data_IF_766816059342
#
_entry.id   IF_766816059342
#
_cell.length_a   1.000
_cell.length_b   1.000
_cell.length_c   1.000
_cell.angle_alpha   90.00
_cell.angle_beta   90.00
_cell.angle_gamma   90.00
#
_symmetry.space_group_name_H-M   'P 1'
#
loop_
_entity.id
_entity.type
_entity.pdbx_description
1 polymer ?
#
# COMPACT_ATOMS: atom_id res chain seq x y z
N UNK A 1 8.70 -6.08 32.80
CA UNK A 1 8.22 -6.54 33.98
C UNK A 1 6.94 -6.26 33.44
N UNK A 2 5.77 -7.43 34.05
CA UNK A 2 4.66 -7.07 34.05
C UNK A 2 4.57 -6.19 35.25
N UNK A 3 2.84 -4.96 35.86
CA UNK A 3 2.93 -4.22 36.50
C UNK A 3 2.04 -5.11 37.46
N UNK A 4 2.16 -6.22 37.49
CA UNK A 4 1.43 -6.88 38.35
C UNK A 4 -0.21 -6.77 38.33
N UNK A 5 -0.34 -5.83 37.63
CA UNK A 5 -2.13 -5.74 37.30
C UNK A 5 -2.05 -6.19 35.59
N UNK A 6 -3.21 -7.26 35.68
CA UNK A 6 -3.43 -7.80 34.48
C UNK A 6 -4.23 -6.69 33.32
N UNK A 7 -4.75 -6.12 33.43
CA UNK A 7 -5.26 -4.66 32.88
C UNK A 7 -4.43 -4.07 32.00
N UNK A 8 -3.50 -3.52 33.15
CA UNK A 8 -2.27 -2.56 32.11
C UNK A 8 -1.60 -3.69 31.55
N UNK A 9 -1.46 -4.95 31.86
CA UNK A 9 -0.95 -5.50 30.87
C UNK A 9 -1.17 -6.34 30.02
N UNK A 10 -2.52 -6.30 29.59
CA UNK A 10 -3.28 -6.39 28.18
C UNK A 10 -3.05 -5.24 27.49
N UNK A 11 -3.39 -3.97 28.06
CA UNK A 11 -3.14 -2.85 27.01
C UNK A 11 -1.78 -2.72 26.73
N UNK A 12 -0.85 -2.78 27.44
CA UNK A 12 0.41 -2.51 26.89
C UNK A 12 0.28 -3.80 25.99
N UNK A 13 0.55 -4.77 25.87
CA UNK A 13 0.45 -6.36 24.99
C UNK A 13 -0.28 -5.70 23.92
N UNK A 14 -1.52 -5.03 23.95
CA UNK A 14 -2.26 -5.07 22.84
C UNK A 14 -1.23 -3.31 22.11
N UNK A 15 -0.69 -2.19 22.65
CA UNK A 15 -0.42 -1.21 22.34
C UNK A 15 0.89 -1.65 21.70
N UNK A 16 1.84 -2.72 22.33
CA UNK A 16 3.12 -3.69 21.41
C UNK A 16 3.03 -4.01 20.90
N UNK A 17 1.87 -4.57 20.01
CA UNK A 17 1.14 -5.10 18.85
C UNK A 17 1.44 -4.26 17.82
N UNK A 18 0.41 -3.24 18.06
CA UNK A 18 0.22 -1.94 17.42
C UNK A 18 1.27 -1.50 16.94
N UNK A 19 2.46 -1.25 17.85
CA UNK A 19 3.41 -0.60 17.84
C UNK A 19 4.44 -1.35 16.32
N UNK A 20 4.59 -2.48 17.09
CA UNK A 20 5.33 -3.63 16.12
C UNK A 20 4.34 -3.42 14.26
N UNK A 21 3.55 -3.27 14.42
CA UNK A 21 2.98 -3.87 12.72
C UNK A 21 3.00 -2.51 12.54
N UNK A 22 3.11 -1.66 13.31
CA UNK A 22 3.32 0.51 12.49
C UNK A 22 4.84 0.27 11.97
N UNK A 23 6.12 -0.39 12.72
CA UNK A 23 7.37 -1.19 12.56
C UNK A 23 7.46 -1.45 11.27
N UNK A 24 6.91 -2.52 11.25
CA UNK A 24 6.76 -3.69 10.14
C UNK A 24 6.38 -3.10 8.98
N UNK A 25 5.23 -1.89 8.85
CA UNK A 25 4.49 -1.29 7.65
C UNK A 25 5.99 -0.79 7.24
N UNK A 26 6.56 0.50 7.82
CA UNK A 26 7.62 1.46 7.70
C UNK A 26 9.00 0.57 7.42
N UNK A 27 9.01 -0.90 7.14
CA UNK A 27 9.97 -1.63 6.72
C UNK A 27 9.84 -2.23 5.50
N UNK A 28 8.48 -2.34 5.47
CA UNK A 28 7.81 -2.99 4.14
C UNK A 28 7.80 -1.82 3.41
N UNK A 29 7.20 -0.56 3.40
CA UNK A 29 7.39 0.41 2.89
C UNK A 29 8.69 1.06 1.94
N UNK A 30 9.87 0.79 2.62
CA UNK A 30 11.03 1.64 2.66
C UNK A 30 12.20 -0.16 1.61
N UNK A 31 11.43 -1.08 1.95
CA UNK A 31 11.35 -2.23 0.99
C UNK A 31 11.21 -2.29 -0.19
N UNK A 32 12.41 -2.82 -1.08
CA UNK A 32 12.06 -2.75 -2.57
C UNK A 32 11.21 -4.45 -2.72
N UNK A 33 10.40 -4.57 -3.97
CA UNK A 33 9.84 -5.66 -4.04
C UNK A 33 10.99 -6.63 -4.42
N UNK A 34 12.15 -6.56 -5.18
CA UNK A 34 13.15 -7.81 -5.31
C UNK A 34 13.77 -7.92 -4.19
N UNK A 35 13.71 -7.58 -2.72
CA UNK A 35 14.47 -7.87 -2.01
C UNK A 35 13.29 -7.96 -1.07
N UNK A 36 12.02 -8.75 -1.05
CA UNK A 36 11.03 -8.73 -0.15
C UNK A 36 11.21 -10.25 0.16
N UNK A 37 11.11 -10.26 1.61
CA UNK A 37 11.12 -11.53 1.83
C UNK A 37 12.58 -12.78 1.15
N UNK A 38 13.23 -11.95 1.28
CA UNK A 38 14.90 -12.40 0.37
C UNK A 38 14.41 -12.87 -0.64
N UNK A 39 13.76 -11.95 -1.22
CA UNK A 39 14.06 -12.04 -3.30
C UNK A 39 13.31 -14.03 -3.90
N UNK A 40 13.00 -14.56 -2.44
CA UNK A 40 12.17 -15.71 -3.01
C UNK A 40 11.31 -15.62 -4.44
N UNK A 41 10.45 -14.61 -3.80
CA UNK A 41 9.12 -14.62 -4.71
C UNK A 41 9.40 -13.72 -5.84
N UNK A 42 10.39 -12.96 -5.87
CA UNK A 42 10.76 -12.15 -7.39
C UNK A 42 11.35 -12.52 -8.23
N UNK A 43 12.07 -13.93 -7.79
CA UNK A 43 12.78 -15.08 -8.95
C UNK A 43 11.26 -15.76 -9.64
N UNK A 44 10.35 -16.03 -9.16
CA UNK A 44 9.40 -16.86 -9.28
C UNK A 44 8.21 -15.77 -10.61
N UNK A 45 8.84 -14.10 -9.85
CA UNK A 45 7.84 -13.32 -10.96
C UNK A 45 8.71 -12.95 -12.37
N UNK A 46 9.59 -13.46 -12.02
CA UNK A 46 10.44 -12.88 -13.27
C UNK A 46 10.61 -14.25 -14.19
N UNK A 47 10.80 -15.61 -13.60
CA UNK A 47 10.36 -16.94 -14.72
C UNK A 47 8.93 -16.46 -14.95
N UNK A 48 7.83 -16.28 -14.49
CA UNK A 48 6.57 -16.03 -14.64
C UNK A 48 6.58 -14.74 -16.16
N UNK A 49 7.52 -13.77 -15.75
CA UNK A 49 7.05 -12.88 -16.91
C UNK A 49 8.34 -12.98 -17.69
N UNK A 50 8.97 -14.07 -17.57
CA UNK A 50 9.77 -14.46 -18.68
C UNK A 50 9.22 -15.37 -19.79
N UNK A 51 8.19 -16.32 -19.29
CA UNK A 51 7.38 -17.30 -19.69
C UNK A 51 6.10 -16.62 -20.74
N UNK A 52 5.54 -15.41 -19.77
CA UNK A 52 4.47 -15.33 -20.93
C UNK A 52 5.13 -13.67 -21.63
N UNK A 53 6.21 -13.47 -22.15
CA UNK A 53 6.97 -12.89 -23.23
C UNK A 53 6.65 -13.60 -24.35
N UNK A 54 6.61 -14.85 -24.35
CA UNK A 54 6.13 -15.68 -25.70
C UNK A 54 4.76 -15.39 -25.92
N UNK A 55 3.73 -15.23 -25.02
CA UNK A 55 2.57 -14.98 -25.20
C UNK A 55 2.03 -13.43 -25.55
N UNK A 56 3.17 -12.76 -25.34
CA UNK A 56 3.26 -11.15 -25.54
C UNK A 56 3.74 -10.70 -26.92
N UNK A 57 4.64 -11.57 -27.22
CA UNK A 57 5.49 -11.50 -28.94
C UNK A 57 4.11 -12.23 -29.55
N UNK A 58 3.36 -13.34 -29.70
CA UNK A 58 2.34 -13.61 -30.37
C UNK A 58 1.27 -12.52 -30.22
N UNK A 59 0.91 -11.68 -28.95
CA UNK A 59 0.30 -11.29 -29.00
C UNK A 59 0.66 -9.67 -29.96
N UNK A 60 1.87 -9.26 -29.56
CA UNK A 60 1.95 -8.38 -30.61
C UNK A 60 2.27 -8.18 -32.09
N UNK A 61 1.72 -9.30 -32.42
CA UNK A 61 2.09 -9.69 -33.84
C UNK A 61 0.65 -9.45 -34.28
N UNK A 62 -0.47 -9.85 -33.45
CA UNK A 62 -1.82 -10.26 -33.12
C UNK A 62 -2.67 -8.62 -33.32
N UNK A 63 -2.08 -7.72 -32.43
CA UNK A 63 -2.18 -6.38 -32.36
C UNK A 63 -1.78 -5.30 -33.44
N UNK A 64 -0.81 -5.69 -33.93
CA UNK A 64 -0.24 -4.71 -35.03
C UNK A 64 -1.12 -5.46 -36.31
N UNK A 65 -1.55 -6.36 -36.28
CA UNK A 65 -2.63 -6.82 -37.75
C UNK A 65 -3.31 -5.96 -37.66
N UNK A 66 -4.53 -6.44 -36.79
CA UNK A 66 -5.50 -5.39 -36.21
C UNK A 66 -5.31 -4.43 -36.48
N UNK A 67 -4.10 -3.84 -35.77
CA UNK A 67 -4.24 -2.23 -36.06
C UNK A 67 -3.73 -1.51 -37.21
N UNK A 68 -3.17 -2.47 -38.33
CA UNK A 68 -2.93 -2.17 -40.06
C UNK A 68 -4.28 -2.42 -40.80
N UNK A 69 -5.42 -3.29 -40.33
CA UNK A 69 -6.87 -3.41 -41.16
C UNK A 69 -7.62 -2.40 -40.55
N UNK A 70 -7.29 -2.24 -39.42
CA UNK A 70 -8.38 -0.62 -38.94
C UNK A 70 -7.80 0.73 -39.69
N UNK A 71 -6.68 0.92 -39.81
CA UNK A 71 -6.13 2.08 -39.65
C UNK A 71 -6.04 2.44 -41.53
N UNK A 72 -5.40 1.12 -41.97
CA UNK A 72 -5.72 1.60 -43.79
C UNK A 72 -7.13 0.54 -44.01
N UNK A 73 -7.52 1.19 -44.15
CA UNK A 73 -9.67 0.68 -44.49
C UNK A 73 -9.14 -0.16 -45.97
N UNK A 74 -8.21 0.60 -46.68
CA UNK A 74 -8.05 0.21 -47.79
C UNK A 74 -6.75 -0.40 -48.33
N UNK A 75 -5.89 -1.29 -48.95
CA UNK A 75 -4.85 -1.73 -49.84
C UNK A 75 -4.14 -0.77 -50.33
N UNK A 76 -4.73 0.50 -50.81
CA UNK A 76 -4.48 1.95 -51.75
C UNK A 76 -3.75 2.80 -50.71
N UNK A 77 -4.19 2.98 -49.03
CA UNK A 77 -3.79 4.00 -48.55
C UNK A 77 -2.86 3.22 -47.94
N UNK A 78 -2.16 1.58 -47.82
CA UNK A 78 -0.66 1.09 -47.22
C UNK A 78 0.40 1.77 -48.25
N UNK A 79 0.01 2.18 -49.49
CA UNK A 79 1.07 2.87 -49.88
C UNK A 79 1.86 4.19 -50.13
N UNK A 80 0.97 4.64 -48.88
CA UNK A 80 1.55 5.86 -48.76
C UNK A 80 2.82 5.42 -47.16
N UNK A 81 4.10 5.82 -47.71
CA UNK A 81 5.56 5.45 -47.00
C UNK A 81 5.36 5.69 -45.67
N UNK A 82 4.82 6.92 -45.78
CA UNK A 82 4.60 7.29 -43.99
C UNK A 82 4.17 7.21 -43.38
N UNK A 83 2.58 6.07 -43.60
CA UNK A 83 1.53 5.80 -42.79
C UNK A 83 2.68 4.19 -42.61
N UNK A 84 2.88 3.67 -43.08
CA UNK A 84 3.44 2.41 -43.41
C UNK A 84 4.77 2.74 -42.22
N UNK A 85 5.85 3.67 -42.12
CA UNK A 85 6.68 3.96 -41.43
C UNK A 85 6.57 4.17 -40.17
N UNK A 86 4.76 4.88 -39.73
CA UNK A 86 4.32 5.03 -38.59
C UNK A 86 3.93 4.00 -37.43
N UNK A 87 3.22 3.00 -38.58
CA UNK A 87 3.08 1.82 -37.87
C UNK A 87 4.24 0.64 -37.43
N UNK A 88 5.45 0.78 -38.50
CA UNK A 88 6.88 0.16 -37.83
C UNK A 88 7.46 1.36 -36.68
N UNK A 89 7.57 2.10 -36.86
CA UNK A 89 7.75 2.59 -35.64
C UNK A 89 7.27 2.50 -34.15
N UNK A 90 5.51 2.15 -34.66
CA UNK A 90 4.63 1.70 -33.25
C UNK A 90 5.36 -0.06 -32.90
N UNK A 91 5.33 -0.67 -33.82
CA UNK A 91 5.63 -1.99 -33.49
C UNK A 91 6.91 -2.64 -32.94
N UNK A 92 8.13 -1.62 -33.50
CA UNK A 92 9.33 -2.01 -32.83
C UNK A 92 10.00 -1.05 -31.55
N UNK A 93 8.45 -0.21 -31.08
CA UNK A 93 8.24 0.65 -29.71
C UNK A 93 8.13 -0.51 -28.78
N UNK A 94 6.71 -1.06 -29.53
CA UNK A 94 5.62 -2.08 -29.16
C UNK A 94 6.67 -3.42 -28.44
N UNK A 95 7.72 -4.15 -29.54
CA UNK A 95 8.26 -4.69 -29.22
C UNK A 95 9.64 -4.87 -28.31
N UNK A 96 9.90 -3.14 -28.14
CA UNK A 96 10.86 -2.78 -26.99
C UNK A 96 10.30 -3.01 -25.61
N UNK A 97 8.94 -2.18 -25.34
CA UNK A 97 8.20 -2.42 -24.50
C UNK A 97 7.94 -3.62 -23.91
N UNK A 98 7.96 -4.75 -24.82
CA UNK A 98 7.50 -6.02 -24.37
C UNK A 98 8.92 -6.71 -23.85
N UNK A 99 9.98 -6.39 -24.51
CA UNK A 99 10.99 -6.64 -24.36
C UNK A 99 12.18 -6.56 -22.63
N UNK A 100 11.90 -5.43 -22.73
CA UNK A 100 12.24 -4.71 -21.68
C UNK A 100 11.17 -4.24 -20.40
N UNK A 101 10.09 -4.90 -20.91
CA UNK A 101 8.82 -4.68 -20.09
C UNK A 101 9.30 -4.86 -18.43
N UNK A 102 10.57 -5.86 -18.24
CA UNK A 102 10.87 -6.07 -16.51
C UNK A 102 11.76 -4.77 -15.77
N UNK A 103 12.45 -4.17 -16.50
CA UNK A 103 13.40 -3.11 -16.13
C UNK A 103 12.87 -1.81 -16.70
N UNK A 104 11.45 -1.62 -17.08
CA UNK A 104 10.77 -0.72 -16.94
C UNK A 104 9.49 -0.78 -16.24
N UNK A 105 9.44 -1.84 -15.61
CA UNK A 105 8.48 -2.05 -14.31
C UNK A 105 8.91 -2.06 -12.98
N UNK A 106 10.48 -2.45 -13.34
CA UNK A 106 11.41 -1.88 -11.85
C UNK A 106 11.50 -0.77 -11.66
N UNK A 107 11.94 -0.05 -12.49
CA UNK A 107 12.34 1.30 -13.16
C UNK A 107 11.30 2.66 -12.24
N UNK A 108 10.15 2.14 -13.10
CA UNK A 108 9.12 3.14 -12.33
C UNK A 108 8.94 2.66 -11.05
N UNK A 109 8.94 1.60 -10.39
CA UNK A 109 8.85 1.37 -8.72
C UNK A 109 9.96 2.07 -8.47
N UNK A 110 11.99 2.07 -8.83
CA UNK A 110 12.92 3.01 -8.44
C UNK A 110 12.20 4.46 -7.80
N UNK A 111 11.85 4.69 -8.79
CA UNK A 111 11.43 6.22 -9.09
C UNK A 111 10.19 6.51 -8.33
N UNK A 112 9.05 5.83 -7.60
CA UNK A 112 8.06 5.63 -6.29
C UNK A 112 8.94 5.40 -5.43
N UNK A 113 9.65 4.32 -4.94
CA UNK A 113 10.41 4.12 -3.97
C UNK A 113 11.56 5.83 -3.38
N UNK A 114 12.02 6.36 -4.39
CA UNK A 114 12.59 7.53 -3.94
C UNK A 114 12.01 8.61 -4.21
N UNK A 115 10.62 8.60 -4.74
CA UNK A 115 9.36 9.42 -3.83
C UNK A 115 9.33 9.34 -2.17
N UNK A 116 8.79 7.80 -2.19
CA UNK A 116 8.91 7.94 -0.67
C UNK A 116 10.15 8.11 0.72
N UNK A 117 11.39 7.70 -0.19
CA UNK A 117 12.77 8.46 0.87
C UNK A 117 12.76 9.89 1.00
N UNK A 118 12.18 10.54 -0.02
CA UNK A 118 12.07 11.95 -0.24
C UNK A 118 11.22 12.62 0.71
N UNK A 119 9.96 11.71 0.98
CA UNK A 119 8.90 12.22 1.88
C UNK A 119 9.21 11.85 3.28
N UNK A 120 9.69 11.11 3.74
CA UNK A 120 10.29 10.80 5.34
C UNK A 120 11.40 11.60 5.24
N UNK A 121 12.77 11.53 4.55
CA UNK A 121 13.16 12.97 4.72
C UNK A 121 13.00 14.30 4.81
N UNK A 122 11.97 14.12 3.90
CA UNK A 122 11.48 16.08 4.44
C UNK A 122 10.39 16.31 5.62
N UNK A 123 9.85 14.97 6.12
CA UNK A 123 9.16 14.75 7.11
C UNK A 123 9.83 14.79 9.08
N UNK A 124 11.21 14.94 8.45
CA UNK A 124 12.01 14.85 9.56
C UNK A 124 11.78 12.98 10.74
N UNK A 125 10.88 12.54 10.08
CA UNK A 125 10.35 10.91 10.60
C UNK A 125 11.24 10.02 10.26
N UNK A 126 12.17 9.52 11.14
CA UNK A 126 13.08 8.86 10.98
C UNK A 126 11.85 6.96 11.33
N UNK A 127 11.15 7.39 12.53
CA UNK A 127 9.94 6.32 12.92
C UNK A 127 9.09 6.66 12.85
N UNK A 128 7.64 5.81 13.46
CA UNK A 128 6.71 5.90 13.46
C UNK A 128 6.63 6.42 14.93
N UNK A 129 5.79 7.44 15.69
CA UNK A 129 5.84 7.37 17.17
C UNK A 129 4.97 6.14 17.88
N UNK A 130 5.77 5.59 18.78
CA UNK A 130 5.47 4.55 19.71
C UNK A 130 4.19 5.08 20.32
N UNK A 131 2.74 4.07 19.97
CA UNK A 131 2.04 4.37 21.67
C UNK A 131 2.18 3.93 22.91
N UNK A 132 2.42 4.53 23.44
CA UNK A 132 2.36 3.86 25.21
C UNK A 132 0.89 4.52 25.62
N UNK A 133 0.92 3.87 26.69
CA UNK A 133 0.05 3.85 28.08
C UNK A 133 0.93 5.06 28.72
N UNK A 134 -0.10 6.67 29.29
CA UNK A 134 0.60 7.23 30.07
C UNK A 134 0.32 6.79 31.26
N UNK A 135 1.54 7.48 32.59
CA UNK A 135 1.86 6.80 33.54
C UNK A 135 0.64 7.07 34.20
N UNK A 136 -0.44 8.16 34.11
CA UNK A 136 -1.82 8.62 35.04
C UNK A 136 -2.53 8.17 34.85
N UNK A 137 -2.49 7.29 33.44
CA UNK A 137 -3.54 6.24 32.91
C UNK A 137 -3.52 5.20 33.78
N UNK A 138 -2.14 4.54 34.31
CA UNK A 138 -1.75 3.23 34.61
C UNK A 138 -2.11 3.53 36.26
N UNK A 139 -1.64 4.82 36.96
CA UNK A 139 -1.85 5.17 38.66
C UNK A 139 -3.57 5.01 38.29
N UNK A 140 -4.49 5.54 37.46
CA UNK A 140 -5.62 5.11 37.67
C UNK A 140 -6.57 3.88 37.90
N UNK A 141 -5.41 2.61 36.55
CA UNK A 141 -6.12 1.88 36.67
C UNK A 141 -5.56 0.71 37.94
N UNK A 142 -4.60 1.02 38.53
CA UNK A 142 -3.92 0.67 39.82
C UNK A 142 -4.18 0.73 40.96
N UNK A 143 -5.05 2.18 41.24
CA UNK A 143 -6.26 2.78 42.68
C UNK A 143 -7.39 2.13 42.57
N UNK A 144 -7.50 1.15 41.18
CA UNK A 144 -9.15 0.53 41.37
C UNK A 144 -9.56 -0.48 42.37
N UNK A 145 -10.29 -0.61 43.13
CA UNK A 145 -10.36 -1.89 44.13
C UNK A 145 -11.07 -2.96 43.11
N UNK A 146 -10.97 -3.98 43.52
CA UNK A 146 -11.43 -5.69 42.96
C UNK A 146 -12.80 -5.31 42.50
N UNK A 147 -13.41 -4.87 42.94
CA UNK A 147 -14.88 -4.84 42.45
C UNK A 147 -15.08 -3.84 41.44
N UNK A 148 -14.65 -2.83 41.08
CA UNK A 148 -15.03 -2.16 40.56
C UNK A 148 -13.94 -2.00 39.20
N UNK A 149 -13.02 -2.98 39.22
CA UNK A 149 -12.15 -3.95 38.00
C UNK A 149 -12.72 -4.83 37.39
N UNK A 150 -14.02 -5.45 37.44
CA UNK A 150 -14.55 -6.24 36.49
C UNK A 150 -15.17 -5.87 35.51
N UNK A 151 -15.93 -3.99 35.56
CA UNK A 151 -16.02 -3.70 34.44
C UNK A 151 -14.94 -2.98 33.19
N UNK A 152 -13.77 -2.48 34.21
CA UNK A 152 -12.57 -1.86 33.41
C UNK A 152 -11.95 -3.23 33.42
N UNK A 153 -12.00 -4.16 33.52
CA UNK A 153 -11.30 -4.99 32.38
C UNK A 153 -12.02 -5.86 31.43
N UNK A 154 -13.55 -5.67 31.13
CA UNK A 154 -14.49 -6.35 30.34
C UNK A 154 -14.07 -4.75 28.84
N UNK A 155 -13.63 -3.79 29.59
CA UNK A 155 -13.77 -2.55 28.43
C UNK A 155 -11.90 -2.87 27.71
N UNK A 156 -10.90 -3.45 28.36
CA UNK A 156 -10.00 -2.97 28.19
C UNK A 156 -9.72 -4.67 27.34
N UNK A 157 -10.48 -5.36 27.89
CA UNK A 157 -10.14 -6.42 26.45
C UNK A 157 -11.03 -6.47 25.34
N UNK A 158 -12.39 -5.80 25.12
CA UNK A 158 -12.38 -5.12 24.48
C UNK A 158 -11.88 -3.88 23.21
N UNK A 159 -11.51 -3.14 23.80
CA UNK A 159 -10.32 -2.27 23.14
C UNK A 159 -9.38 -2.78 22.63
N UNK A 160 -8.54 -4.14 23.49
CA UNK A 160 -7.10 -4.69 23.06
C UNK A 160 -7.73 -5.58 21.91
N UNK A 161 -8.94 -6.45 21.41
CA UNK A 161 -9.45 -7.21 20.28
C UNK A 161 -9.45 -5.87 19.62
N UNK A 162 -9.99 -4.89 19.46
CA UNK A 162 -10.60 -4.33 18.22
C UNK A 162 -8.86 -3.86 17.74
N UNK A 163 -8.07 -3.15 18.94
CA UNK A 163 -6.92 -2.55 18.49
C UNK A 163 -6.00 -4.11 17.87
N UNK A 164 -6.06 -4.90 18.03
CA UNK A 164 -5.57 -6.24 17.29
C UNK A 164 -5.90 -6.59 16.12
N UNK A 165 -7.39 -6.61 16.04
CA UNK A 165 -8.09 -6.38 14.77
C UNK A 165 -7.46 -5.28 13.78
N UNK A 166 -7.68 -4.16 13.92
CA UNK A 166 -7.00 -3.11 13.22
C UNK A 166 -5.84 -2.95 12.69
N UNK A 167 -4.59 -3.73 13.49
CA UNK A 167 -3.52 -4.25 13.56
C UNK A 167 -3.18 -4.77 12.21
N UNK A 168 -4.32 -5.82 12.32
CA UNK A 168 -4.02 -6.96 11.45
C UNK A 168 -4.68 -6.68 9.77
N UNK A 169 -5.81 -5.76 9.90
CA UNK A 169 -6.22 -5.29 8.74
C UNK A 169 -5.61 -4.24 8.35
N UNK A 170 -4.88 -3.85 8.87
CA UNK A 170 -3.46 -2.51 8.54
C UNK A 170 -2.23 -3.24 8.13
N UNK A 171 -1.78 -4.19 8.20
CA UNK A 171 -0.86 -5.08 7.94
C UNK A 171 -0.81 -5.80 6.39
N UNK A 172 -2.21 -5.91 6.24
CA UNK A 172 -2.90 -6.84 5.28
C UNK A 172 -2.92 -5.95 4.53
N UNK A 173 -3.16 -4.79 4.46
CA UNK A 173 -3.12 -3.63 3.33
C UNK A 173 -2.20 -3.44 2.85
N UNK A 174 -1.41 -3.37 3.83
CA UNK A 174 0.07 -3.16 3.00
C UNK A 174 0.74 -4.18 2.31
N UNK A 175 0.33 -5.60 2.89
CA UNK A 175 0.86 -6.65 1.99
C UNK A 175 0.12 -7.21 0.80
N UNK A 176 -1.39 -6.51 0.59
CA UNK A 176 -2.04 -6.74 -0.87
C UNK A 176 -1.13 -5.44 -1.96
N UNK A 177 -0.61 -4.75 -1.43
CA UNK A 177 0.14 -3.91 -2.30
C UNK A 177 1.17 -4.88 -3.01
N UNK A 178 1.94 -5.81 -2.54
CA UNK A 178 3.18 -6.19 -2.50
C UNK A 178 2.30 -7.49 -3.64
N UNK A 179 1.26 -7.86 -3.47
CA UNK A 179 0.63 -9.02 -4.49
C UNK A 179 0.05 -8.36 -5.67
N UNK A 180 -0.24 -6.77 -5.68
CA UNK A 180 -1.08 -6.49 -6.98
C UNK A 180 0.27 -6.34 -7.54
N UNK A 181 1.39 -5.55 -6.98
CA UNK A 181 2.42 -5.60 -7.77
C UNK A 181 3.31 -6.99 -8.74
N UNK A 182 3.33 -7.63 -7.46
CA UNK A 182 3.90 -9.09 -8.08
C UNK A 182 3.08 -9.63 -9.65
N UNK A 183 2.13 -9.49 -9.35
CA UNK A 183 0.84 -10.35 -10.38
C UNK A 183 0.92 -8.88 -11.04
N UNK A 184 0.86 -7.65 -11.59
CA UNK A 184 1.05 -6.51 -12.35
C UNK A 184 2.60 -6.63 -13.07
N UNK A 185 3.39 -6.88 -12.14
CA UNK A 185 5.17 -7.51 -12.86
C UNK A 185 4.94 -8.70 -13.89
N UNK A 186 4.52 -9.57 -13.24
CA UNK A 186 4.60 -10.87 -13.87
C UNK A 186 3.40 -10.79 -14.88
N UNK A 187 2.50 -10.06 -15.45
CA UNK A 187 1.72 -10.05 -16.38
C UNK A 187 2.27 -9.05 -17.47
N UNK A 188 2.51 -8.47 -16.78
CA UNK A 188 2.99 -7.25 -18.19
C UNK A 188 3.40 -7.00 -19.51
N UNK A 189 4.29 -8.12 -20.03
CA UNK A 189 3.96 -8.85 -21.00
C UNK A 189 2.83 -8.78 -21.94
N UNK A 190 2.13 -9.16 -21.38
CA UNK A 190 0.27 -9.04 -22.50
C UNK A 190 0.13 -8.14 -22.24
N UNK A 191 -0.06 -6.83 -21.86
CA UNK A 191 -0.69 -5.68 -21.96
C UNK A 191 0.08 -4.48 -22.75
N UNK A 192 1.74 -4.91 -22.82
CA UNK A 192 2.69 -4.15 -23.49
C UNK A 192 2.44 -4.26 -24.63
N UNK A 193 2.22 -5.95 -25.09
CA UNK A 193 1.99 -5.72 -26.60
C UNK A 193 0.85 -5.13 -27.23
N UNK A 194 0.05 -4.83 -26.55
CA UNK A 194 -0.92 -3.73 -27.06
C UNK A 194 -0.71 -2.60 -27.85
N UNK A 195 0.39 -2.37 -27.34
CA UNK A 195 1.06 -0.92 -27.80
C UNK A 195 1.19 -0.90 -29.57
N UNK A 196 1.56 -2.23 -29.78
CA UNK A 196 1.64 -2.62 -31.71
C UNK A 196 0.48 -2.13 -32.25
N UNK A 197 -0.65 -1.86 -31.96
CA UNK A 197 -2.34 -1.68 -32.30
C UNK A 197 -2.30 -0.16 -32.06
N UNK A 198 -2.92 0.57 -32.86
CA UNK A 198 -3.55 1.88 -32.99
C UNK A 198 -4.78 1.46 -31.73
N UNK A 199 -5.80 0.65 -32.63
CA UNK A 199 -7.00 0.84 -31.41
C UNK A 199 -6.63 -0.27 -30.01
N UNK A 200 -5.73 -0.82 -29.49
CA UNK A 200 -5.76 -1.61 -28.70
C UNK A 200 -4.81 -0.80 -27.88
N UNK A 201 -4.17 0.29 -28.02
CA UNK A 201 -2.80 1.32 -27.64
C UNK A 201 -3.58 1.57 -26.01
N UNK A 202 -4.63 1.62 -26.40
CA UNK A 202 -5.43 1.99 -24.70
C UNK A 202 -5.38 1.35 -23.86
N UNK A 203 -5.09 0.12 -24.01
CA UNK A 203 -5.06 -1.08 -22.91
C UNK A 203 -3.73 -0.85 -22.13
N UNK A 204 -2.61 -0.89 -22.86
CA UNK A 204 -1.16 -1.03 -22.50
C UNK A 204 -1.50 0.63 -21.24
N UNK A 205 -1.86 1.83 -21.98
CA UNK A 205 -1.66 2.83 -21.41
C UNK A 205 -2.96 2.79 -20.40
N UNK A 206 -3.19 1.91 -20.14
CA UNK A 206 -4.63 1.87 -18.97
C UNK A 206 -3.70 0.94 -18.06
N UNK A 207 -2.79 0.01 -18.66
CA UNK A 207 -2.18 -1.05 -17.75
C UNK A 207 -1.51 -0.02 -17.23
N UNK A 208 -0.16 0.69 -17.88
CA UNK A 208 1.13 1.76 -17.22
C UNK A 208 -0.06 2.38 -15.71
N UNK A 209 -0.51 3.07 -16.52
CA UNK A 209 -1.21 4.14 -15.24
C UNK A 209 -1.88 3.40 -13.98
N UNK A 210 -2.19 2.13 -14.32
CA UNK A 210 -2.65 1.38 -13.54
C UNK A 210 -1.57 0.63 -12.29
N UNK A 211 -0.58 0.65 -13.36
CA UNK A 211 0.79 -0.26 -12.14
C UNK A 211 1.39 0.92 -11.99
N UNK A 212 1.37 2.50 -12.37
CA UNK A 212 2.00 3.66 -11.84
C UNK A 212 1.09 3.44 -10.48
N UNK A 213 -0.23 3.52 -10.35
CA UNK A 213 -0.81 3.80 -9.14
C UNK A 213 -0.11 2.74 -8.06
N UNK A 214 -0.25 1.23 -8.34
CA UNK A 214 0.50 0.69 -7.46
C UNK A 214 2.25 1.28 -6.98
N UNK A 215 2.38 1.59 -7.56
CA UNK A 215 3.69 1.81 -7.10
C UNK A 215 3.50 3.32 -6.18
N UNK A 216 2.86 3.99 -6.94
CA UNK A 216 2.33 5.31 -5.81
C UNK A 216 2.23 5.18 -4.22
N UNK A 217 0.70 4.33 -4.44
CA UNK A 217 0.33 3.09 -3.59
C UNK A 217 0.81 3.61 -1.74
N UNK A 218 2.48 3.26 -2.23
CA UNK A 218 3.60 3.65 -0.67
C UNK A 218 3.30 4.83 -0.34
N UNK A 219 3.76 5.92 -1.51
CA UNK A 219 3.49 7.17 -1.32
C UNK A 219 2.77 8.02 -0.23
N UNK A 220 1.40 7.46 -0.83
CA UNK A 220 0.03 7.73 -0.06
C UNK A 220 0.17 7.18 1.15
N UNK A 221 0.53 6.17 1.49
CA UNK A 221 0.22 5.65 2.79
C UNK A 221 2.13 6.15 3.88
N UNK A 222 2.50 6.46 3.07
CA UNK A 222 3.96 7.09 3.93
C UNK A 222 2.98 8.55 4.17
N UNK A 223 2.52 9.58 3.57
CA UNK A 223 1.97 10.74 3.68
C UNK A 223 0.62 10.67 4.75
N UNK A 224 -0.33 8.90 4.68
CA UNK A 224 -0.82 9.39 5.84
C UNK A 224 -0.71 8.69 7.12
N UNK A 225 0.69 7.78 7.14
CA UNK A 225 1.38 8.07 8.38
C UNK A 225 2.11 9.17 9.24
N UNK A 226 2.48 10.34 7.79
CA UNK A 226 2.97 11.30 8.31
C UNK A 226 2.26 12.34 8.66
N UNK A 227 1.25 12.72 8.46
CA UNK A 227 -0.04 13.22 8.84
C UNK A 227 -1.01 12.75 10.14
N UNK A 228 -0.63 11.69 10.13
CA UNK A 228 -1.22 10.98 11.38
C UNK A 228 -0.36 11.03 12.77
N UNK A 229 0.81 11.16 12.07
CA UNK A 229 1.94 11.22 13.68
C UNK A 229 1.77 12.82 14.04
N UNK A 230 1.17 13.96 12.91
CA UNK A 230 1.17 15.24 13.03
C UNK A 230 -0.14 15.41 13.81
N UNK A 231 -1.75 14.69 13.30
CA UNK A 231 -2.58 14.67 13.87
C UNK A 231 -2.28 14.25 15.46
N UNK A 232 -2.14 12.97 15.63
CA UNK A 232 -1.59 12.07 16.91
C UNK A 232 -0.84 12.18 18.32
N UNK A 233 0.07 13.56 17.97
CA UNK A 233 1.43 14.16 18.84
C UNK A 233 0.63 14.87 19.92
N UNK A 234 -0.42 14.51 20.15
CA UNK A 234 -1.12 15.09 22.08
C UNK A 234 -1.39 13.68 22.29
N UNK A 235 -1.28 13.27 23.43
CA UNK A 235 -2.20 12.46 24.10
C UNK A 235 -3.48 12.60 24.48
N UNK A 236 -4.00 11.76 24.14
CA UNK A 236 -5.89 11.90 24.42
C UNK A 236 -5.70 12.28 25.90
N UNK A 237 -6.81 13.49 26.18
CA UNK A 237 -6.99 14.00 27.17
C UNK A 237 -7.62 13.41 28.11
N UNK A 238 -6.98 13.52 29.75
CA UNK A 238 -7.44 12.25 30.69
C UNK A 238 -8.85 13.83 31.04
N UNK A 239 -10.01 12.77 30.47
CA UNK A 239 -11.30 14.09 31.03
C UNK A 239 -11.52 13.85 32.72
N UNK A 240 -11.92 15.23 32.95
CA UNK A 240 -12.01 15.06 34.45
C UNK A 240 -11.84 13.74 35.84
N UNK A 241 -11.50 14.56 36.40
CA UNK A 241 -10.81 13.57 37.85
C UNK A 241 -12.06 13.37 38.62
N UNK A 242 -13.58 13.85 38.29
CA UNK A 242 -14.72 13.39 38.99
C UNK A 242 -15.43 12.31 38.39
N UNK A 243 -14.69 11.78 37.58
CA UNK A 243 -15.62 10.77 37.00
C UNK A 243 -15.24 9.13 37.32
N UNK A 244 -16.16 8.65 37.82
CA UNK A 244 -15.77 7.07 37.77
C UNK A 244 -14.37 6.41 36.58
N UNK A 245 -13.66 5.77 37.59
CA UNK A 245 -12.02 5.25 36.51
C UNK A 245 -12.37 4.20 35.38
N UNK A 246 -13.36 3.79 35.51
CA UNK A 246 -14.14 2.89 34.75
C UNK A 246 -14.30 3.71 33.17
N UNK A 247 -14.63 4.63 33.94
CA UNK A 247 -15.78 5.98 32.75
C UNK A 247 -14.40 6.59 32.21
N UNK A 248 -13.45 7.04 32.84
CA UNK A 248 -12.08 7.61 32.37
C UNK A 248 -11.28 6.57 31.42
N UNK A 249 -11.35 5.27 32.08
CA UNK A 249 -10.59 4.24 30.90
C UNK A 249 -11.33 4.17 29.65
N UNK A 250 -12.55 3.82 29.52
CA UNK A 250 -13.36 3.96 28.90
C UNK A 250 -13.36 4.89 27.68
N UNK A 251 -13.31 6.09 27.94
CA UNK A 251 -13.06 7.39 27.11
C UNK A 251 -11.54 7.46 26.51
N UNK A 252 -10.40 6.94 27.33
CA UNK A 252 -9.16 7.01 26.62
C UNK A 252 -9.16 6.01 25.62
N UNK A 253 -9.51 4.80 25.76
CA UNK A 253 -9.27 3.31 25.10
C UNK A 253 -10.64 3.51 24.04
N UNK A 254 -11.60 4.42 24.04
CA UNK A 254 -12.10 5.03 22.66
C UNK A 254 -11.74 5.67 21.68
N UNK A 255 -11.25 7.01 22.27
CA UNK A 255 -10.33 7.91 21.44
C UNK A 255 -9.01 7.30 20.99
N UNK A 256 -8.27 6.39 21.74
CA UNK A 256 -7.16 5.82 20.96
C UNK A 256 -7.56 4.87 20.22
N UNK A 257 -8.67 3.70 20.28
CA UNK A 257 -9.33 3.28 19.19
C UNK A 257 -9.78 3.76 17.85
N UNK A 258 -10.67 5.13 18.35
CA UNK A 258 -10.60 6.00 17.01
C UNK A 258 -9.41 6.89 15.81
N UNK A 259 -8.20 7.28 17.05
CA UNK A 259 -7.35 7.44 16.17
C UNK A 259 -6.53 6.36 15.76
N UNK A 260 -6.25 5.43 15.80
CA UNK A 260 -6.11 4.03 15.22
C UNK A 260 -6.91 3.38 13.96
N UNK A 261 -8.24 3.86 14.03
CA UNK A 261 -9.21 3.43 13.38
C UNK A 261 -8.82 4.51 11.94
N UNK A 262 -8.56 5.94 12.15
CA UNK A 262 -8.58 6.89 11.34
C UNK A 262 -6.99 6.69 10.48
N UNK A 263 -5.82 6.55 11.42
CA UNK A 263 -4.74 5.64 10.31
C UNK A 263 -5.08 4.67 9.33
N UNK A 264 -5.69 3.52 10.59
CA UNK A 264 -6.09 2.47 8.74
C UNK A 264 -7.07 2.68 7.71
N UNK A 265 -8.30 3.49 8.22
CA UNK A 265 -8.91 4.11 7.66
C UNK A 265 -7.73 4.50 5.79
N UNK A 266 -7.07 5.64 6.54
CA UNK A 266 -6.45 6.38 5.53
C UNK A 266 -5.43 5.40 4.78
N UNK A 267 -4.82 4.41 5.29
CA UNK A 267 -4.04 3.34 4.50
C UNK A 267 -4.84 2.78 3.66
N UNK A 268 -5.69 2.28 4.00
CA UNK A 268 -6.84 1.53 3.69
C UNK A 268 -7.12 2.14 2.50
N UNK A 269 -7.23 3.39 2.50
CA UNK A 269 -7.75 3.83 1.14
C UNK A 269 -6.97 4.82 0.17
N UNK A 270 -6.04 4.67 0.55
CA UNK A 270 -4.58 4.77 -0.41
C UNK A 270 -4.43 4.13 -1.76
N UNK A 271 -4.76 3.26 -1.56
CA UNK A 271 -5.38 2.52 -3.39
C UNK A 271 -6.47 3.25 -3.92
N UNK A 272 -7.50 3.76 -3.60
CA UNK A 272 -8.65 4.54 -4.08
C UNK A 272 -8.01 5.62 -4.27
N UNK A 273 -7.62 6.31 -3.47
CA UNK A 273 -6.91 8.47 -3.44
C UNK A 273 -6.07 8.41 -4.66
N UNK A 274 -5.12 7.10 -4.97
CA UNK A 274 -3.84 6.94 -6.04
C UNK A 274 -5.23 7.19 -7.45
N UNK A 275 -5.52 6.21 -7.54
CA UNK A 275 -6.74 5.72 -8.19
C UNK A 275 -7.27 6.91 -9.01
N UNK A 276 -8.46 7.38 -8.31
CA UNK A 276 -8.58 8.51 -8.70
C UNK A 276 -7.78 9.90 -9.05
N UNK A 277 -6.50 9.85 -8.50
CA UNK A 277 -5.54 11.41 -8.87
C UNK A 277 -5.25 10.42 -10.18
N UNK A 278 -4.95 9.40 -10.67
CA UNK A 278 -4.25 9.20 -11.94
C UNK A 278 -5.19 9.06 -12.91
N UNK A 279 -6.30 9.13 -12.54
CA UNK A 279 -8.26 8.96 -13.66
C UNK A 279 -8.47 7.51 -13.58
N UNK A 280 -7.96 6.76 -12.99
CA UNK A 280 -8.57 5.44 -12.68
C UNK A 280 -10.04 4.77 -12.60
N UNK A 281 -10.34 6.09 -12.23
CA UNK A 281 -11.97 6.06 -11.80
C UNK A 281 -12.80 5.90 -12.10
#
# INVERSE_FOLDING_TARGET
MGSGNWIIDNLNSALEMWNGRLEEIWQLITTSPENFKGGGIWNVIVGINGGLKAVGYALLVLFFVMGIVKTCGSFAEMKKPELAFKCFIRFVLAQAAVTWGMELMTGAFRVAQSMVTTIIDSSGLTAMSATALPDEMASIIEDVGFIDSIPLWAVTLLGSLFIWVLSLVMILTVYSRFFKLYIATASAPVPLASFAGQPSSSIGVAFLKSYAAICLEGCVIVLACVIFSAFASSPPAIADDTLAAATIVWNYVGELIFNMLVLVGAIKMSDRIIRELMGLG
#
